data_IF_420397126493
#
_entry.id   IF_420397126493
#
_cell.length_a   1.000
_cell.length_b   1.000
_cell.length_c   1.000
_cell.angle_alpha   90.00
_cell.angle_beta   90.00
_cell.angle_gamma   90.00
#
_symmetry.space_group_name_H-M   'P 1'
#
loop_
_entity.id
_entity.type
_entity.pdbx_description
1 polymer ?
#
# COMPACT_ATOMS: atom_id res chain seq x y z
N UNK A 1 36.23 46.69 -32.31
CA UNK A 1 35.75 45.28 -31.00
C UNK A 1 35.63 46.38 -30.01
N UNK A 2 34.53 45.87 -29.49
CA UNK A 2 33.82 46.59 -28.84
C UNK A 2 33.16 45.53 -27.69
N UNK A 3 34.21 45.57 -26.20
CA UNK A 3 33.79 44.59 -24.80
C UNK A 3 32.60 45.41 -23.99
N UNK A 4 31.50 44.80 -24.37
CA UNK A 4 30.32 44.38 -23.45
C UNK A 4 30.49 44.30 -22.12
N UNK A 5 30.67 45.02 -21.37
CA UNK A 5 30.75 44.17 -19.75
C UNK A 5 29.63 44.27 -19.46
N UNK A 6 28.74 43.21 -18.90
CA UNK A 6 27.40 43.04 -18.55
C UNK A 6 27.81 43.17 -16.68
N UNK A 7 27.38 44.13 -15.81
CA UNK A 7 27.50 44.42 -15.05
C UNK A 7 26.72 42.80 -13.87
N UNK A 8 27.17 42.24 -13.49
CA UNK A 8 26.21 41.38 -12.37
C UNK A 8 25.49 42.54 -11.68
N UNK A 9 23.57 42.22 -11.49
CA UNK A 9 23.30 42.93 -10.58
C UNK A 9 23.52 42.28 -9.21
N UNK A 10 23.65 42.36 -8.07
CA UNK A 10 23.95 41.95 -6.63
C UNK A 10 22.73 41.24 -6.05
N UNK A 11 22.75 39.52 -6.25
CA UNK A 11 20.98 39.01 -5.76
C UNK A 11 21.08 39.20 -4.35
N UNK A 12 19.89 39.09 -4.09
CA UNK A 12 19.11 39.16 -2.89
C UNK A 12 18.91 37.54 -2.47
N UNK A 13 19.91 37.89 -1.29
CA UNK A 13 19.56 36.19 -0.66
C UNK A 13 18.67 36.53 0.38
N UNK A 14 17.68 35.47 -0.22
CA UNK A 14 16.16 35.70 0.85
C UNK A 14 16.71 35.26 2.46
N UNK A 15 15.93 35.88 3.73
CA UNK A 15 16.70 35.30 4.95
C UNK A 15 16.21 33.68 5.26
N UNK A 16 17.42 32.82 5.57
CA UNK A 16 17.64 31.73 6.04
C UNK A 16 16.61 31.50 6.86
N UNK A 17 15.07 31.07 6.01
CA UNK A 17 13.98 30.32 7.50
C UNK A 17 14.82 29.35 7.82
N UNK A 18 14.57 29.56 9.43
CA UNK A 18 14.91 28.02 9.98
C UNK A 18 13.83 27.24 10.06
N UNK A 19 14.20 26.02 10.56
CA UNK A 19 13.13 24.78 10.51
C UNK A 19 11.72 25.13 11.38
N UNK A 20 12.02 25.75 12.59
CA UNK A 20 10.98 25.75 12.93
C UNK A 20 10.18 27.07 12.44
N UNK A 21 10.79 27.70 11.91
CA UNK A 21 9.49 29.28 10.82
C UNK A 21 8.93 28.38 10.15
N UNK A 22 9.73 27.58 9.48
CA UNK A 22 9.07 26.42 8.52
C UNK A 22 7.52 25.73 8.77
N UNK A 23 7.94 25.17 10.01
CA UNK A 23 6.53 24.03 10.72
C UNK A 23 5.59 25.43 11.61
N UNK A 24 5.97 26.06 12.03
CA UNK A 24 5.08 27.16 12.14
C UNK A 24 4.29 27.88 11.36
N UNK A 25 5.26 27.82 9.74
CA UNK A 25 4.07 28.43 8.51
C UNK A 25 2.73 27.23 8.21
N UNK A 26 3.86 25.94 8.13
CA UNK A 26 2.47 25.08 8.25
C UNK A 26 1.65 25.53 8.48
N UNK A 27 1.36 25.13 10.30
CA UNK A 27 0.90 25.08 11.20
C UNK A 27 -0.45 26.69 10.99
N UNK A 28 0.37 27.56 10.81
CA UNK A 28 -0.55 28.49 10.26
C UNK A 28 -1.48 28.35 9.00
N UNK A 29 -1.22 27.89 7.84
CA UNK A 29 -1.85 27.02 6.67
C UNK A 29 -2.87 26.32 7.06
N UNK A 30 -2.18 25.23 7.75
CA UNK A 30 -3.40 24.13 8.49
C UNK A 30 -4.58 24.36 9.13
N UNK A 31 -4.51 25.31 10.16
CA UNK A 31 -5.37 25.93 11.29
C UNK A 31 -6.43 26.81 10.08
N UNK A 32 -6.33 27.73 9.38
CA UNK A 32 -6.96 28.04 8.05
C UNK A 32 -7.57 27.16 7.73
N UNK A 33 -7.01 26.18 7.11
CA UNK A 33 -7.87 25.02 6.59
C UNK A 33 -9.28 24.05 7.13
N UNK A 34 -8.67 24.35 8.41
CA UNK A 34 -9.27 23.91 9.49
C UNK A 34 -10.55 24.62 10.16
N UNK A 35 -10.31 25.64 9.87
CA UNK A 35 -10.98 26.70 10.32
C UNK A 35 -12.51 26.82 9.19
N UNK A 36 -11.86 26.58 7.52
CA UNK A 36 -12.21 27.34 7.08
C UNK A 36 -12.55 25.82 5.46
N UNK A 37 -14.12 25.78 5.33
CA UNK A 37 -14.00 24.83 4.47
C UNK A 37 -14.00 25.32 2.69
N UNK A 38 -12.69 26.62 2.66
CA UNK A 38 -12.89 26.90 1.22
C UNK A 38 -12.18 26.17 0.48
N UNK A 39 -12.30 26.12 -1.05
CA UNK A 39 -11.02 25.08 -1.72
C UNK A 39 -10.35 26.17 -2.44
N UNK A 40 -8.80 25.25 -2.59
CA UNK A 40 -7.79 25.50 -3.45
C UNK A 40 -6.72 26.67 -3.52
N UNK A 41 -6.80 27.74 -2.73
CA UNK A 41 -5.63 28.76 -2.10
C UNK A 41 -5.04 28.02 -1.27
N UNK A 42 -5.45 27.84 -0.44
CA UNK A 42 -5.06 27.89 1.22
C UNK A 42 -3.95 26.33 0.64
N UNK A 43 -4.49 25.27 0.03
CA UNK A 43 -4.06 23.49 -0.12
C UNK A 43 -2.98 24.16 -0.95
N UNK A 44 -2.75 24.90 -2.06
CA UNK A 44 -1.86 25.37 -2.97
C UNK A 44 -0.66 26.40 -1.68
N UNK A 45 -1.04 26.95 -1.06
CA UNK A 45 0.40 27.67 0.23
C UNK A 45 0.82 26.45 1.18
N UNK A 46 -0.14 25.76 1.20
CA UNK A 46 -0.20 24.47 2.18
C UNK A 46 1.53 23.64 1.40
N UNK A 47 1.57 23.51 -0.12
CA UNK A 47 2.28 22.16 -1.00
C UNK A 47 3.29 23.54 -1.04
N UNK A 48 3.60 25.02 -0.94
CA UNK A 48 4.79 25.72 -1.06
C UNK A 48 5.42 25.22 0.50
N UNK A 49 4.72 25.60 1.64
CA UNK A 49 4.77 25.09 2.46
C UNK A 49 5.67 23.88 3.08
N UNK A 50 5.40 22.82 2.15
CA UNK A 50 6.11 21.24 2.31
C UNK A 50 7.10 21.54 1.00
N UNK A 51 7.20 21.96 0.02
CA UNK A 51 8.30 21.69 -0.27
C UNK A 51 9.57 22.83 0.11
N UNK A 52 9.15 23.43 1.13
CA UNK A 52 10.26 24.24 2.26
C UNK A 52 11.10 23.07 3.24
N UNK A 53 9.90 22.27 3.57
CA UNK A 53 10.09 21.44 4.55
C UNK A 53 10.79 19.96 4.36
N UNK A 54 11.08 19.34 5.64
CA UNK A 54 11.70 17.91 5.18
C UNK A 54 10.74 16.45 5.11
N UNK A 55 9.65 17.42 4.95
CA UNK A 55 8.16 16.55 4.70
C UNK A 55 8.46 15.51 3.45
N UNK A 56 8.33 14.56 2.68
CA UNK A 56 8.51 13.52 2.18
C UNK A 56 6.96 13.93 0.74
N UNK A 57 8.04 13.95 0.03
CA UNK A 57 6.75 14.63 -1.68
C UNK A 57 5.97 13.73 -2.16
N UNK A 58 5.51 12.18 -1.89
CA UNK A 58 4.72 11.85 -2.03
C UNK A 58 3.53 11.33 -0.86
N UNK A 59 4.37 11.87 0.62
CA UNK A 59 2.83 12.35 1.55
C UNK A 59 2.35 13.69 1.46
N UNK A 60 3.13 14.14 0.87
CA UNK A 60 2.20 15.72 0.90
C UNK A 60 1.55 15.53 -0.23
N UNK A 61 1.77 15.39 -1.74
CA UNK A 61 1.05 15.24 -2.38
C UNK A 61 -0.26 14.44 -2.04
N UNK A 62 -0.65 13.32 -1.73
CA UNK A 62 -1.55 12.59 -1.22
C UNK A 62 -2.28 13.64 -0.50
N UNK A 63 -1.77 14.32 0.46
CA UNK A 63 -2.23 14.95 1.56
C UNK A 63 -3.67 15.92 0.53
N UNK A 64 -3.13 16.67 -0.49
CA UNK A 64 -3.19 17.98 -1.16
C UNK A 64 -4.11 17.62 -2.09
N UNK A 65 -3.74 16.24 -2.63
CA UNK A 65 -4.81 15.79 -3.85
C UNK A 65 -5.75 15.04 -2.95
N UNK A 66 -5.93 14.38 -2.01
CA UNK A 66 -7.11 13.84 -1.66
C UNK A 66 -7.71 15.04 -0.22
N UNK A 67 -7.28 15.77 -0.10
CA UNK A 67 -7.70 16.94 0.96
C UNK A 67 -7.86 16.55 2.29
N UNK A 68 -6.70 15.49 2.85
CA UNK A 68 -6.66 14.48 4.03
C UNK A 68 -6.45 15.21 4.77
N UNK A 69 -7.47 15.78 5.89
CA UNK A 69 -7.44 16.72 6.86
C UNK A 69 -6.90 16.04 8.09
N UNK A 70 -7.04 14.69 7.88
CA UNK A 70 -6.79 13.78 9.07
C UNK A 70 -5.41 13.45 8.87
N UNK A 71 -4.61 12.91 7.78
CA UNK A 71 -3.10 12.86 7.54
C UNK A 71 -2.69 14.20 8.05
N UNK A 72 -3.08 15.49 7.19
CA UNK A 72 -2.41 16.42 7.61
C UNK A 72 -2.44 16.86 8.98
N UNK A 73 -3.10 16.69 10.56
CA UNK A 73 -2.61 16.69 11.22
C UNK A 73 -1.85 15.69 12.19
N UNK A 74 -1.73 14.82 11.53
CA UNK A 74 -0.56 13.60 12.03
C UNK A 74 0.55 14.35 11.47
N UNK A 75 1.00 14.65 10.51
CA UNK A 75 1.96 15.67 9.72
C UNK A 75 2.76 16.03 10.51
N UNK A 76 1.74 17.44 11.25
CA UNK A 76 1.28 18.44 12.15
C UNK A 76 2.22 18.07 13.19
N UNK A 77 1.42 17.11 14.05
CA UNK A 77 1.52 16.24 15.58
C UNK A 77 3.32 16.24 15.36
N UNK A 78 3.84 15.56 14.11
CA UNK A 78 5.07 14.84 14.24
C UNK A 78 6.33 15.66 13.21
N UNK A 79 5.82 16.76 12.99
CA UNK A 79 6.66 18.19 13.11
C UNK A 79 6.91 18.91 14.08
N UNK A 80 5.76 19.18 15.01
CA UNK A 80 5.99 19.78 16.13
C UNK A 80 7.08 19.19 16.92
N UNK A 81 7.05 17.50 16.60
CA UNK A 81 7.89 16.68 17.96
C UNK A 81 9.18 16.43 17.34
N UNK A 82 9.32 17.27 16.01
CA UNK A 82 10.64 16.97 15.55
C UNK A 82 11.04 15.78 14.63
N UNK A 83 10.22 14.96 14.82
CA UNK A 83 10.40 13.85 13.81
C UNK A 83 10.52 13.93 12.37
N UNK A 84 11.45 12.96 11.56
CA UNK A 84 10.82 12.84 10.26
C UNK A 84 10.13 12.57 9.68
N UNK A 85 9.06 13.11 8.73
CA UNK A 85 7.64 12.46 8.37
C UNK A 85 7.93 11.70 7.01
N UNK A 86 8.08 10.16 7.35
CA UNK A 86 8.09 9.47 6.16
C UNK A 86 6.65 8.27 6.07
N UNK A 87 7.03 8.18 5.07
CA UNK A 87 5.81 7.21 4.51
C UNK A 87 4.79 6.60 5.86
N UNK A 88 4.40 6.49 6.89
CA UNK A 88 3.32 5.74 7.14
C UNK A 88 2.25 5.11 5.99
N UNK A 89 2.34 4.13 5.27
CA UNK A 89 1.80 3.34 4.55
C UNK A 89 0.79 2.89 5.46
N UNK A 90 -0.40 3.57 5.65
CA UNK A 90 -1.86 3.28 6.09
C UNK A 90 -2.19 2.03 5.16
N UNK A 91 -2.22 0.76 6.34
CA UNK A 91 -2.77 -0.52 5.00
C UNK A 91 -2.15 -0.80 4.11
N UNK A 92 -1.05 -1.72 3.82
CA UNK A 92 -1.20 -2.99 3.60
C UNK A 92 -1.62 -3.35 4.56
N UNK A 93 -2.77 -3.92 4.26
CA UNK A 93 -3.11 -5.05 5.17
C UNK A 93 -2.25 -5.98 5.73
N UNK A 94 -2.29 -6.33 6.98
CA UNK A 94 -1.04 -6.69 7.83
C UNK A 94 -1.80 -8.48 7.26
N UNK A 95 -1.13 -9.25 6.32
CA UNK A 95 -1.84 -10.58 6.11
C UNK A 95 -0.79 -11.34 7.27
N UNK A 96 -1.65 -11.82 7.93
CA UNK A 96 -1.43 -12.33 9.35
C UNK A 96 0.08 -12.95 8.88
N UNK A 97 0.68 -12.92 10.11
CA UNK A 97 2.61 -13.56 9.89
C UNK A 97 2.11 -14.83 10.45
N UNK A 98 2.01 -15.84 9.66
CA UNK A 98 1.43 -16.86 9.84
C UNK A 98 2.24 -17.84 10.49
N UNK A 99 2.24 -18.63 11.48
CA UNK A 99 3.57 -19.71 11.82
C UNK A 99 3.72 -20.77 11.09
N UNK A 100 4.93 -21.57 11.11
CA UNK A 100 5.02 -22.22 10.44
C UNK A 100 4.77 -23.37 10.32
N UNK A 101 4.19 -24.06 11.69
CA UNK A 101 2.83 -24.87 11.32
C UNK A 101 1.23 -24.90 11.39
N UNK A 102 0.61 -23.17 11.39
CA UNK A 102 -0.30 -23.17 10.49
C UNK A 102 -0.15 -22.91 9.15
N UNK A 103 0.96 -22.66 8.43
CA UNK A 103 1.09 -22.66 7.32
C UNK A 103 0.94 -24.16 6.66
N UNK A 104 1.61 -25.00 7.52
CA UNK A 104 2.13 -26.34 6.89
C UNK A 104 0.18 -27.45 7.26
N UNK A 105 -0.58 -26.97 8.11
CA UNK A 105 -1.79 -27.22 8.05
C UNK A 105 -2.69 -26.52 7.86
N UNK A 106 -2.56 -25.44 7.01
CA UNK A 106 -3.65 -24.86 5.63
C UNK A 106 -3.06 -26.07 4.84
N UNK A 107 -1.94 -25.75 4.47
CA UNK A 107 -1.30 -26.90 3.07
C UNK A 107 -2.00 -27.87 2.73
N UNK A 108 -1.94 -28.32 4.07
CA UNK A 108 -2.35 -29.70 4.35
C UNK A 108 -3.86 -29.62 4.39
N UNK A 109 -4.34 -29.05 4.22
CA UNK A 109 -6.41 -28.79 4.21
C UNK A 109 -6.28 -28.83 2.89
N UNK A 110 -5.52 -27.56 1.76
CA UNK A 110 -5.97 -27.15 1.12
C UNK A 110 -5.64 -28.28 -0.52
N UNK A 111 -4.59 -29.30 -0.10
CA UNK A 111 -4.07 -30.29 -0.73
C UNK A 111 -5.00 -31.46 -0.87
N UNK A 112 -5.55 -31.60 0.82
CA UNK A 112 -6.82 -33.02 0.90
C UNK A 112 -7.88 -32.42 0.02
N UNK A 113 -8.47 -31.22 -0.32
CA UNK A 113 -9.59 -30.37 -0.83
C UNK A 113 -9.47 -30.71 -2.15
N UNK A 114 -8.35 -30.09 -2.76
CA UNK A 114 -7.67 -30.57 -3.84
C UNK A 114 -8.20 -31.87 -4.66
N UNK A 115 -7.49 -33.02 -3.96
CA UNK A 115 -7.50 -34.46 -3.78
C UNK A 115 -9.19 -34.82 -4.11
N UNK A 116 -9.88 -34.49 -2.54
CA UNK A 116 -11.01 -34.89 -3.02
C UNK A 116 -12.16 -33.96 -4.29
N UNK A 117 -11.77 -33.11 -4.95
CA UNK A 117 -12.63 -32.49 -6.13
C UNK A 117 -11.96 -33.53 -6.88
N UNK A 118 -10.76 -33.57 -7.43
CA UNK A 118 -10.18 -34.56 -8.90
C UNK A 118 -11.05 -36.05 -7.81
N UNK A 119 -11.02 -36.85 -7.01
CA UNK A 119 -11.75 -38.24 -6.71
C UNK A 119 -13.53 -37.79 -7.13
N UNK A 120 -13.92 -36.79 -6.85
CA UNK A 120 -15.32 -36.28 -7.51
C UNK A 120 -15.70 -36.38 -8.54
N UNK A 121 -14.38 -35.83 -9.28
CA UNK A 121 -14.76 -34.90 -10.46
C UNK A 121 -14.38 -36.75 -11.30
N UNK A 122 -13.03 -37.99 -11.54
CA UNK A 122 -13.10 -38.98 -11.43
C UNK A 122 -14.49 -40.32 -11.15
N UNK A 123 -15.12 -39.55 -10.16
CA UNK A 123 -16.47 -40.67 -10.00
C UNK A 123 -17.56 -40.34 -10.47
N UNK A 124 -17.83 -39.08 -10.78
CA UNK A 124 -18.53 -38.56 -11.92
C UNK A 124 -18.12 -38.88 -14.08
N UNK A 125 -17.16 -39.07 -14.19
CA UNK A 125 -16.84 -39.39 -15.81
C UNK A 125 -17.28 -40.87 -15.88
N UNK A 126 -17.74 -41.32 -15.46
CA UNK A 126 -18.39 -42.90 -15.92
C UNK A 126 -17.63 -43.96 -16.49
N UNK A 127 -16.22 -43.84 -16.10
CA UNK A 127 -15.44 -44.52 -16.83
C UNK A 127 -15.67 -46.17 -16.58
N UNK A 128 -15.53 -47.08 -17.51
CA UNK A 128 -15.75 -48.48 -16.94
C UNK A 128 -14.31 -48.71 -16.08
N UNK A 129 -14.50 -50.34 -15.73
CA UNK A 129 -13.33 -50.62 -14.52
C UNK A 129 -12.00 -50.54 -15.10
N UNK A 130 -12.18 -51.01 -16.44
CA UNK A 130 -10.92 -51.28 -17.58
C UNK A 130 -10.17 -50.16 -18.41
N UNK A 131 -10.85 -49.23 -18.22
CA UNK A 131 -10.39 -47.42 -18.56
C UNK A 131 -9.20 -46.88 -17.56
N UNK A 132 -8.32 -46.32 -18.65
CA UNK A 132 -7.56 -45.32 -17.72
C UNK A 132 -8.32 -44.47 -17.67
N UNK A 133 -8.91 -43.67 -16.26
CA UNK A 133 -9.47 -42.27 -16.21
C UNK A 133 -9.36 -41.36 -17.10
N UNK A 134 -10.24 -40.25 -17.91
CA UNK A 134 -9.49 -39.35 -18.33
C UNK A 134 -8.84 -38.36 -17.24
N UNK A 135 -8.01 -37.76 -17.70
CA UNK A 135 -7.02 -36.85 -16.59
C UNK A 135 -7.99 -35.74 -16.02
N UNK A 136 -8.66 -36.05 -14.55
CA UNK A 136 -9.74 -34.89 -14.21
C UNK A 136 -8.66 -34.22 -13.33
N UNK A 137 -7.75 -33.45 -13.82
CA UNK A 137 -6.75 -32.19 -13.37
C UNK A 137 -7.68 -30.92 -12.44
N UNK A 138 -7.52 -30.75 -11.69
CA UNK A 138 -7.96 -29.35 -10.89
C UNK A 138 -6.87 -28.14 -11.44
N UNK A 139 -7.27 -27.39 -11.87
CA UNK A 139 -6.25 -26.32 -12.45
C UNK A 139 -6.46 -25.44 -11.14
N UNK A 140 -7.54 -24.72 -10.59
CA UNK A 140 -7.95 -24.11 -9.33
C UNK A 140 -8.87 -24.15 -8.39
N UNK A 141 -8.28 -24.15 -7.47
CA UNK A 141 -9.98 -24.27 -6.23
C UNK A 141 -10.11 -23.19 -5.74
N UNK A 142 -11.17 -22.81 -4.95
CA UNK A 142 -11.93 -21.67 -4.51
C UNK A 142 -11.21 -21.85 -2.69
N UNK A 143 -10.75 -21.12 -2.12
CA UNK A 143 -10.38 -21.11 -0.93
C UNK A 143 -11.06 -21.60 0.04
N UNK A 144 -10.65 -23.14 0.71
CA UNK A 144 -11.43 -23.80 1.88
C UNK A 144 -12.14 -22.54 3.22
N UNK A 145 -13.19 -22.81 3.56
CA UNK A 145 -13.58 -21.91 4.62
C UNK A 145 -13.08 -22.56 5.79
N UNK A 146 -12.15 -23.49 5.93
CA UNK A 146 -11.63 -23.82 7.33
C UNK A 146 -10.51 -22.86 7.69
N UNK A 147 -10.19 -22.19 6.93
CA UNK A 147 -9.21 -20.80 7.44
C UNK A 147 -9.04 -19.25 7.08
N UNK A 148 -9.22 -18.46 7.59
CA UNK A 148 -9.63 -17.05 6.57
C UNK A 148 -8.63 -17.11 5.31
N UNK A 149 -9.13 -16.21 4.36
CA UNK A 149 -9.07 -15.21 3.32
C UNK A 149 -7.27 -15.03 3.04
N UNK A 150 -7.10 -14.42 4.51
CA UNK A 150 -5.88 -13.95 4.89
C UNK A 150 -4.64 -14.96 4.75
N UNK A 151 -5.12 -15.72 5.49
CA UNK A 151 -4.37 -16.93 5.27
C UNK A 151 -4.30 -17.15 3.93
N UNK A 152 -5.00 -17.79 3.45
CA UNK A 152 -4.52 -18.14 1.61
C UNK A 152 -3.74 -16.95 1.21
N UNK A 153 -4.22 -15.89 1.11
CA UNK A 153 -3.82 -14.63 0.58
C UNK A 153 -1.90 -14.81 1.12
N UNK A 154 -1.44 -15.09 2.35
CA UNK A 154 -0.51 -14.95 2.74
C UNK A 154 0.43 -16.05 2.07
N UNK A 155 -0.28 -17.52 2.09
CA UNK A 155 0.62 -18.41 1.41
C UNK A 155 0.55 -18.27 -0.37
N UNK A 156 -0.08 -17.47 -0.74
CA UNK A 156 0.23 -16.83 -1.89
C UNK A 156 1.14 -16.02 -1.74
N UNK A 157 1.41 -15.15 -1.15
CA UNK A 157 2.60 -14.26 -1.28
C UNK A 157 3.57 -14.52 -0.84
N UNK A 158 4.04 -16.21 0.27
CA UNK A 158 4.95 -16.80 0.70
C UNK A 158 4.97 -17.82 -0.91
N UNK A 159 4.73 -17.78 -1.58
CA UNK A 159 5.20 -18.52 -3.09
C UNK A 159 4.38 -20.26 -2.68
N UNK A 160 3.88 -20.39 -1.88
CA UNK A 160 3.44 -21.77 -1.51
C UNK A 160 2.41 -21.97 -2.44
N UNK A 161 1.30 -20.88 -2.32
CA UNK A 161 0.39 -20.86 -3.87
C UNK A 161 0.22 -19.95 -4.33
N UNK A 162 -0.63 -20.16 -5.63
CA UNK A 162 -0.70 -19.00 -6.75
C UNK A 162 -2.29 -18.66 -6.68
N UNK A 163 -2.52 -17.08 -6.88
CA UNK A 163 -3.82 -16.50 -6.19
C UNK A 163 -4.64 -16.11 -7.38
N UNK A 164 -5.11 -17.12 -8.00
CA UNK A 164 -5.75 -16.64 -9.73
C UNK A 164 -6.68 -15.51 -9.75
N UNK A 165 -6.98 -15.41 -8.54
CA UNK A 165 -8.14 -14.26 -8.17
C UNK A 165 -9.74 -14.61 -7.88
N UNK A 166 -10.52 -14.07 -7.24
CA UNK A 166 -11.41 -13.73 -6.73
C UNK A 166 -12.10 -15.07 -6.09
N UNK A 167 -10.54 -15.39 -5.09
CA UNK A 167 -10.66 -16.46 -3.85
C UNK A 167 -10.18 -17.78 -4.74
N UNK A 168 -9.61 -17.86 -5.70
CA UNK A 168 -9.50 -18.97 -6.47
C UNK A 168 -7.67 -19.01 -6.21
N UNK A 169 -7.33 -20.27 -5.81
CA UNK A 169 -6.01 -20.55 -5.69
C UNK A 169 -5.06 -22.16 -6.74
N UNK A 170 -4.36 -22.05 -6.81
CA UNK A 170 -3.33 -23.41 -6.94
C UNK A 170 -2.20 -23.49 -6.56
N UNK A 171 -2.26 -25.22 -6.67
CA UNK A 171 -0.70 -25.21 -6.27
C UNK A 171 0.73 -25.03 -7.01
N UNK A 172 1.40 -23.82 -6.37
CA UNK A 172 2.23 -23.52 -7.09
C UNK A 172 3.56 -24.78 -7.45
N UNK A 173 3.69 -25.40 -8.69
CA UNK A 173 4.53 -26.14 -9.45
C UNK A 173 5.43 -26.34 -9.85
#
# INVERSE_FOLDING_TARGET
MAKNKKKKKGGYKPPVETKEDIVLAIASVADKIFATDEPGALWGDLHKAFLKSDVDASVSAKIIMHKDIDELRKVLTQLQSGDSVHLVEEEIAELPTLSHDEQIEAMRVFRKRVKFMVLDRESKLGVGPLTKGKDASVDSMMAPHDYPMEVWKSLAASGQLVDDGGGFFHVSN
#
